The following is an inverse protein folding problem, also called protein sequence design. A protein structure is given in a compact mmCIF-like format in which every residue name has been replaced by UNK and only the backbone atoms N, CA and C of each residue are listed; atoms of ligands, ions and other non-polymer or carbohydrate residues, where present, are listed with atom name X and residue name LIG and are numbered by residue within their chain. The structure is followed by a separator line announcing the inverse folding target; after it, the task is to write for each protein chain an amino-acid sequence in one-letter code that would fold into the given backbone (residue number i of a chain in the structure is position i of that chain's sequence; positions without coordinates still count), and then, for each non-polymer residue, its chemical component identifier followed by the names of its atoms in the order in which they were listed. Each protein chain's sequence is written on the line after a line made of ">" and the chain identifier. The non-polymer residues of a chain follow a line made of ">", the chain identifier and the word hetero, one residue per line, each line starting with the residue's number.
data_IF_804872263252
#
_entry.id   IF_804872263252
#
_cell.length_a   1.000
_cell.length_b   1.000
_cell.length_c   1.000
_cell.angle_alpha   90.00
_cell.angle_beta   90.00
_cell.angle_gamma   90.00
#
_symmetry.space_group_name_H-M   'P 1'
#
loop_
_entity.id
_entity.type
_entity.pdbx_description
1 polymer ?
#
# COMPACT_ATOMS: atom_id res chain seq x y z
N UNK A 1 16.19 4.84 -2.84
CA UNK A 1 14.94 5.45 -4.08
C UNK A 1 14.02 5.64 -2.29
N UNK A 2 13.89 6.87 -2.03
CA UNK A 2 13.45 6.69 -0.53
C UNK A 2 11.84 6.27 -1.04
N UNK A 3 11.33 5.63 0.11
CA UNK A 3 9.81 4.48 -0.13
C UNK A 3 8.47 5.55 -0.22
N UNK A 4 8.39 5.39 -1.48
CA UNK A 4 7.63 6.45 -2.50
C UNK A 4 5.68 6.28 -1.89
N UNK A 5 5.16 7.17 -1.19
CA UNK A 5 3.69 7.01 -1.49
C UNK A 5 3.24 6.67 -2.37
N UNK A 6 2.35 5.51 -2.29
CA UNK A 6 1.53 4.94 -3.61
C UNK A 6 0.61 6.04 -3.92
N UNK A 7 0.64 7.19 -5.06
CA UNK A 7 -0.37 8.20 -5.34
C UNK A 7 -1.84 7.70 -5.91
N UNK A 8 -2.20 6.21 -5.45
CA UNK A 8 -3.68 5.45 -5.53
C UNK A 8 -3.68 5.01 -6.81
N UNK A 9 -4.93 4.61 -7.51
CA UNK A 9 -5.26 4.39 -8.92
C UNK A 9 -5.60 5.63 -9.68
N UNK A 10 -5.16 5.70 -10.75
CA UNK A 10 -4.98 5.79 -12.01
C UNK A 10 -6.58 5.51 -13.16
N UNK A 11 -7.63 6.83 -12.97
CA UNK A 11 -8.74 6.19 -13.83
C UNK A 11 -7.71 7.25 -15.20
N UNK A 12 -7.73 6.37 -16.12
CA UNK A 12 -7.15 7.22 -17.90
C UNK A 12 -8.50 7.31 -18.77
N UNK A 13 -8.76 7.95 -19.40
CA UNK A 13 -10.10 8.76 -20.52
C UNK A 13 -9.57 8.95 -21.71
N UNK A 14 -8.80 7.84 -22.73
CA UNK A 14 -8.51 7.91 -23.84
C UNK A 14 -9.01 8.91 -25.07
N UNK A 15 -10.24 9.03 -24.65
CA UNK A 15 -11.50 9.58 -25.89
C UNK A 15 -11.10 11.43 -25.39
N UNK A 16 -10.87 11.79 -24.27
CA UNK A 16 -10.55 12.89 -23.76
C UNK A 16 -9.29 13.14 -23.19
N UNK A 17 -8.14 12.80 -23.25
CA UNK A 17 -7.22 12.59 -23.56
C UNK A 17 -6.44 12.93 -21.76
N UNK A 18 -7.40 12.43 -21.08
CA UNK A 18 -7.07 12.83 -19.82
C UNK A 18 -6.78 12.13 -18.39
N UNK A 19 -6.18 12.17 -17.56
CA UNK A 19 -6.47 11.05 -16.31
C UNK A 19 -6.57 11.91 -14.97
N UNK A 20 -7.03 10.80 -13.97
CA UNK A 20 -7.59 11.54 -12.67
C UNK A 20 -7.19 10.44 -11.83
N UNK A 21 -6.36 11.48 -10.45
CA UNK A 21 -5.86 10.10 -9.67
C UNK A 21 -6.85 10.53 -8.40
N UNK A 22 -7.23 9.04 -7.65
CA UNK A 22 -7.64 9.78 -6.90
C UNK A 22 -6.95 9.09 -5.59
N UNK A 23 -6.45 9.04 -4.07
CA UNK A 23 -5.94 8.69 -3.40
C UNK A 23 -7.11 7.49 -2.54
N UNK A 24 -5.90 6.45 -1.88
CA UNK A 24 -7.10 5.15 -1.25
C UNK A 24 -6.47 5.37 -0.25
N UNK A 25 -5.65 5.67 0.01
CA UNK A 25 -4.87 5.63 1.68
C UNK A 25 -3.45 7.05 2.53
N UNK A 26 -3.65 7.07 3.01
CA UNK A 26 -2.67 8.28 3.54
C UNK A 26 -1.20 7.42 4.52
N UNK A 27 -1.36 5.95 4.14
CA UNK A 27 -0.17 5.38 5.08
C UNK A 27 1.11 5.12 3.65
N UNK A 28 2.06 4.70 4.22
CA UNK A 28 3.44 4.63 3.62
C UNK A 28 3.18 3.13 3.13
N UNK A 29 3.19 2.80 2.29
CA UNK A 29 2.92 1.50 1.64
C UNK A 29 3.99 1.40 0.56
N UNK A 30 4.31 -0.10 -0.12
CA UNK A 30 5.01 -0.65 -1.03
C UNK A 30 4.57 -2.06 -1.60
N UNK A 31 4.97 -2.69 -2.69
CA UNK A 31 5.17 -3.65 -3.10
C UNK A 31 3.87 -4.36 -2.72
N UNK A 32 2.76 -3.79 -3.53
CA UNK A 32 1.20 -4.20 -3.88
C UNK A 32 0.86 -5.89 -4.22
N UNK A 33 0.26 -6.69 -3.79
CA UNK A 33 0.07 -7.67 -4.13
C UNK A 33 -1.59 -8.34 -4.50
N UNK A 34 -1.25 -8.60 -5.33
CA UNK A 34 -3.31 -8.77 -6.02
C UNK A 34 -3.19 -10.27 -6.24
N UNK A 35 -4.75 -10.97 -6.29
CA UNK A 35 -4.65 -12.20 -6.17
C UNK A 35 -4.20 -12.72 -7.90
N UNK A 36 -3.46 -13.36 -7.95
CA UNK A 36 -3.02 -13.74 -9.47
C UNK A 36 -4.00 -13.96 -10.29
N UNK A 37 -5.23 -14.49 -9.87
CA UNK A 37 -6.39 -14.87 -10.59
C UNK A 37 -7.16 -13.71 -11.33
N UNK A 38 -6.75 -12.72 -10.57
CA UNK A 38 -7.48 -11.27 -11.06
C UNK A 38 -6.06 -10.20 -11.36
N UNK A 39 -5.26 -11.13 -12.31
CA UNK A 39 -4.43 -9.70 -12.88
C UNK A 39 -4.54 -9.31 -13.89
N UNK A 40 -4.52 -8.05 -13.97
CA UNK A 40 -5.46 -7.08 -15.39
C UNK A 40 -6.80 -7.40 -15.61
N UNK A 41 -7.40 -7.51 -14.23
CA UNK A 41 -8.74 -7.52 -13.91
C UNK A 41 -9.48 -6.68 -13.23
N UNK A 42 -10.69 -6.51 -12.96
CA UNK A 42 -10.97 -5.84 -11.71
C UNK A 42 -10.81 -6.24 -10.78
N UNK A 43 -10.50 -5.65 -9.36
CA UNK A 43 -10.05 -6.50 -8.18
C UNK A 43 -10.27 -5.68 -7.27
N UNK A 44 -10.58 -6.33 -5.56
CA UNK A 44 -11.70 -5.30 -5.02
C UNK A 44 -10.24 -5.53 -3.74
N UNK A 45 -9.10 -6.47 -3.58
CA UNK A 45 -8.73 -6.43 -2.28
C UNK A 45 -6.68 -6.00 -3.43
N UNK A 46 -6.34 -5.43 -2.07
CA UNK A 46 -5.00 -5.44 -2.73
C UNK A 46 -3.82 -5.35 -1.10
N UNK A 47 -3.06 -6.11 -1.50
CA UNK A 47 -2.24 -6.25 0.23
C UNK A 47 -0.88 -5.70 -0.07
N UNK A 48 -0.53 -4.83 0.78
CA UNK A 48 0.80 -3.67 0.86
C UNK A 48 1.36 -4.26 2.28
N UNK A 49 2.54 -4.31 2.25
CA UNK A 49 3.73 -4.13 3.82
C UNK A 49 3.41 -2.33 4.06
N UNK A 50 3.55 -2.04 4.87
CA UNK A 50 3.49 -0.33 5.63
C UNK A 50 4.37 -0.50 6.68
N UNK A 51 4.23 0.61 7.32
CA UNK A 51 4.65 1.13 8.75
C UNK A 51 3.66 1.61 9.29
N UNK A 52 3.76 1.16 10.85
CA UNK A 52 3.34 1.69 12.24
C UNK A 52 4.10 2.28 12.91
N UNK A 53 3.51 2.80 13.95
CA UNK A 53 4.33 3.60 14.89
C UNK A 53 5.14 2.52 15.97
N UNK A 54 4.94 1.23 15.71
CA UNK A 54 5.10 0.12 16.45
C UNK A 54 6.52 0.19 16.09
N UNK A 55 7.24 0.70 15.28
CA UNK A 55 8.70 0.39 14.67
C UNK A 55 8.97 1.50 15.81
N UNK A 56 9.91 1.36 16.70
CA UNK A 56 10.57 2.15 17.57
C UNK A 56 12.03 2.34 17.17
N UNK A 57 12.59 2.22 16.18
CA UNK A 57 13.66 2.64 15.33
C UNK A 57 14.49 3.79 15.09
N UNK A 58 15.04 4.65 15.63
CA UNK A 58 15.40 5.87 15.19
C UNK A 58 15.89 6.30 14.05
N UNK A 59 16.41 5.17 13.37
CA UNK A 59 16.82 4.97 11.77
C UNK A 59 16.51 3.75 11.24
N UNK A 60 15.58 3.62 11.28
CA UNK A 60 15.13 2.46 10.64
C UNK A 60 16.09 1.97 9.04
N UNK A 61 16.41 0.88 8.44
CA UNK A 61 17.08 0.40 7.46
C UNK A 61 15.84 1.00 6.40
N UNK A 62 16.41 1.94 5.18
CA UNK A 62 15.35 1.97 3.93
C UNK A 62 14.48 0.66 3.47
N UNK A 63 13.22 1.09 3.80
CA UNK A 63 12.22 -0.09 3.12
C UNK A 63 11.95 -1.10 3.81
N UNK A 64 12.33 -0.86 5.07
CA UNK A 64 11.87 -1.77 6.45
C UNK A 64 10.01 -1.17 6.70
N UNK A 65 9.42 -2.84 6.56
CA UNK A 65 7.87 -2.80 6.80
C UNK A 65 7.60 -3.75 8.24
N UNK A 66 7.02 -3.07 8.61
CA UNK A 66 6.56 -4.28 10.41
C UNK A 66 5.25 -4.53 10.04
N UNK A 67 4.44 -4.21 9.21
CA UNK A 67 2.81 -4.22 9.09
C UNK A 67 2.42 -4.91 7.72
N UNK A 68 1.27 -5.24 7.63
CA UNK A 68 0.53 -5.98 6.44
C UNK A 68 -0.45 -5.15 6.61
N UNK A 69 -0.69 -4.55 5.08
CA UNK A 69 -2.64 -3.85 5.38
C UNK A 69 -3.23 -4.46 3.66
N UNK A 70 -4.24 -4.70 4.36
CA UNK A 70 -5.16 -5.11 3.18
C UNK A 70 -6.32 -3.72 3.09
N UNK A 71 -5.43 -3.26 1.54
CA UNK A 71 -6.91 -2.22 0.96
C UNK A 71 -8.30 -2.97 0.43
N UNK A 72 -9.22 -2.68 0.77
CA UNK A 72 -10.57 -3.10 0.04
C UNK A 72 -11.31 -2.18 -0.81
N UNK A 73 -11.04 -1.85 -1.84
CA UNK A 73 -11.39 -0.88 -2.80
C UNK A 73 -12.62 -0.33 -3.06
N UNK A 74 -13.74 -1.12 -2.51
CA UNK A 74 -14.68 -0.51 -2.67
C UNK A 74 -15.43 0.02 -1.89
N UNK A 75 -14.91 -0.47 -0.33
CA UNK A 75 -15.21 0.41 0.94
C UNK A 75 -14.28 1.52 1.40
N UNK A 76 -12.62 1.65 0.90
CA UNK A 76 -12.06 2.81 1.25
C UNK A 76 -11.19 2.01 2.49
N UNK A 77 -12.02 1.07 3.26
CA UNK A 77 -11.38 0.64 4.39
C UNK A 77 -10.34 -0.24 4.47
N UNK A 78 -8.90 -0.14 4.97
CA UNK A 78 -7.61 -0.82 4.86
C UNK A 78 -7.07 -1.49 6.22
N UNK A 79 -7.98 -2.19 7.09
CA UNK A 79 -7.12 -3.28 8.17
C UNK A 79 -5.80 -3.29 8.74
N UNK A 80 -4.63 -3.47 9.26
CA UNK A 80 -3.71 -3.53 9.57
C UNK A 80 -3.32 -4.26 10.17
N UNK A 81 -2.69 -5.44 9.84
CA UNK A 81 -1.89 -6.54 11.07
C UNK A 81 -0.52 -6.10 11.34
N UNK A 82 0.08 -5.63 12.44
CA UNK A 82 1.27 -5.43 12.98
C UNK A 82 1.70 -6.50 13.24
N UNK A 83 3.46 -6.48 12.78
CA UNK A 83 3.73 -7.98 13.12
C UNK A 83 4.88 -7.67 14.26
N UNK A 84 4.81 -6.24 14.85
CA UNK A 84 5.66 -6.13 16.24
C UNK A 84 6.60 -5.72 15.46
N UNK A 85 8.12 -5.10 16.49
CA UNK A 85 9.27 -5.36 16.78
C UNK A 85 9.82 -6.74 16.49
N UNK A 86 10.86 -7.23 14.85
CA UNK A 86 11.89 -7.91 15.30
C UNK A 86 12.72 -7.60 16.53
N UNK A 87 13.10 -8.27 17.44
CA UNK A 87 14.13 -7.65 18.29
C UNK A 87 15.69 -7.75 17.32
N UNK A 88 15.95 -6.36 17.69
CA UNK A 88 17.16 -6.18 17.29
C UNK A 88 18.64 -7.46 18.44
N UNK A 89 18.75 -8.37 17.24
CA UNK A 89 19.98 -9.40 18.27
C UNK A 89 21.33 -8.59 18.20
#
# INVERSE_FOLDING_TARGET
>A
MPCGRWPGPVTIDPSRRSFEIAGFSNEITEFPRVNQLREALPTRFVYMPTLTSSLDEKNPPSEVFNALLKLDTETGRYPRHDLGVTPSR
#
